data_IF_088440970179
#
_entry.id   IF_088440970179
#
_cell.length_a   1.000
_cell.length_b   1.000
_cell.length_c   1.000
_cell.angle_alpha   90.00
_cell.angle_beta   90.00
_cell.angle_gamma   90.00
#
_symmetry.space_group_name_H-M   'P 1'
#
loop_
_entity.id
_entity.type
_entity.pdbx_description
1 polymer ?
#
# COMPACT_ATOMS: atom_id res chain seq x y z
N UNK A 1 19.69 22.29 21.45
CA UNK A 1 19.26 22.69 20.14
C UNK A 1 17.52 22.18 20.19
N UNK A 2 16.24 23.48 19.68
CA UNK A 2 14.98 22.73 18.80
C UNK A 2 15.12 21.55 18.49
N UNK A 3 14.75 20.47 18.64
CA UNK A 3 14.43 19.07 17.19
C UNK A 3 13.85 20.08 16.42
N UNK A 4 14.54 19.94 14.92
CA UNK A 4 13.67 20.05 13.53
C UNK A 4 13.35 19.03 12.91
N UNK A 5 12.22 19.06 11.96
CA UNK A 5 12.13 17.91 11.41
C UNK A 5 12.59 17.41 10.27
N UNK A 6 12.93 16.44 9.36
CA UNK A 6 13.72 16.01 8.67
C UNK A 6 13.50 17.23 7.20
N UNK A 7 13.77 17.17 6.56
CA UNK A 7 13.73 17.85 5.19
C UNK A 7 12.59 17.42 4.36
N UNK A 8 12.83 15.78 3.85
CA UNK A 8 11.66 15.30 3.60
C UNK A 8 10.47 14.94 4.51
N UNK A 9 10.31 15.32 5.26
CA UNK A 9 9.09 15.32 5.86
C UNK A 9 8.15 16.73 5.91
N UNK A 10 8.38 17.66 4.96
CA UNK A 10 7.89 19.09 4.70
C UNK A 10 7.27 18.82 3.18
N UNK A 11 7.45 17.29 2.97
CA UNK A 11 7.05 17.15 1.29
C UNK A 11 5.94 15.96 1.61
N UNK A 12 6.35 15.60 2.47
CA UNK A 12 4.92 14.46 2.79
C UNK A 12 3.01 15.51 3.58
N UNK A 13 2.78 14.98 2.33
CA UNK A 13 1.10 15.74 2.74
C UNK A 13 0.13 14.57 3.68
N UNK A 14 -0.79 15.76 4.27
CA UNK A 14 -1.41 14.53 4.76
C UNK A 14 -2.78 14.17 3.77
N UNK A 15 -3.25 12.98 3.79
CA UNK A 15 -4.28 12.69 2.96
C UNK A 15 -5.51 13.29 2.50
N UNK A 16 -5.89 13.65 1.33
CA UNK A 16 -7.12 14.87 1.30
C UNK A 16 -8.62 13.78 1.36
N UNK A 17 -8.43 12.47 1.54
CA UNK A 17 -9.64 11.81 2.11
C UNK A 17 -9.45 11.57 3.80
N UNK A 18 -8.29 11.70 4.12
CA UNK A 18 -8.35 12.06 5.85
C UNK A 18 -9.11 13.01 6.49
N UNK A 19 -8.64 14.36 5.50
CA UNK A 19 -8.84 15.76 5.90
C UNK A 19 -10.98 15.44 5.35
N UNK A 20 -10.69 15.33 4.84
CA UNK A 20 -12.52 15.04 3.90
C UNK A 20 -13.29 14.46 4.77
N UNK A 21 -12.52 13.54 5.45
CA UNK A 21 -13.19 12.51 6.68
C UNK A 21 -13.27 13.40 8.27
N UNK A 22 -12.29 14.00 7.98
CA UNK A 22 -12.28 14.78 9.76
C UNK A 22 -13.43 16.30 9.31
N UNK A 23 -13.43 16.81 7.85
CA UNK A 23 -14.17 18.29 8.30
C UNK A 23 -15.48 17.66 7.97
N UNK A 24 -16.06 16.38 7.07
CA UNK A 24 -17.35 16.07 7.35
C UNK A 24 -18.03 15.31 8.26
N UNK A 25 -17.13 14.76 9.54
CA UNK A 25 -17.93 14.51 10.67
C UNK A 25 -17.37 15.98 11.65
N UNK A 26 -16.82 16.96 11.28
CA UNK A 26 -17.01 18.62 12.00
C UNK A 26 -18.50 18.99 12.04
N UNK A 27 -18.84 18.33 10.74
CA UNK A 27 -19.80 19.48 10.42
C UNK A 27 -21.28 18.59 10.23
N UNK A 28 -20.93 17.31 10.69
CA UNK A 28 -22.36 15.96 10.60
C UNK A 28 -22.74 15.78 9.92
N UNK A 29 -22.35 15.71 8.06
CA UNK A 29 -22.48 15.55 6.99
C UNK A 29 -22.03 14.17 6.70
N UNK A 30 -22.54 13.70 5.43
CA UNK A 30 -21.91 12.26 5.13
C UNK A 30 -21.04 12.22 4.19
N UNK A 31 -19.97 11.38 5.12
CA UNK A 31 -19.01 11.38 4.20
C UNK A 31 -19.11 10.68 3.00
N UNK A 32 -18.55 10.24 1.55
CA UNK A 32 -18.74 9.83 0.03
C UNK A 32 -17.05 9.73 -0.06
N UNK A 33 -16.27 10.41 0.16
CA UNK A 33 -14.69 10.49 0.34
C UNK A 33 -13.74 9.28 0.77
N UNK A 34 -14.39 8.36 1.53
CA UNK A 34 -13.34 7.21 1.47
C UNK A 34 -14.69 5.94 1.68
N UNK A 35 -14.18 4.99 1.20
CA UNK A 35 -14.95 3.62 1.05
C UNK A 35 -14.70 3.09 2.34
N UNK A 36 -15.56 2.76 3.24
CA UNK A 36 -15.52 2.12 4.36
C UNK A 36 -16.59 0.84 4.33
N UNK A 37 -15.50 -0.44 4.75
CA UNK A 37 -16.28 -1.89 4.66
C UNK A 37 -17.36 -2.03 5.72
N UNK A 38 -18.34 -1.84 5.90
CA UNK A 38 -19.31 -2.08 6.80
C UNK A 38 -20.23 -3.58 6.40
N UNK A 39 -19.27 -4.03 6.14
CA UNK A 39 -19.93 -6.06 5.94
C UNK A 39 -19.52 -6.54 6.86
N UNK A 40 -20.30 -7.49 7.69
CA UNK A 40 -20.02 -8.56 9.21
C UNK A 40 -18.66 -9.12 8.82
N UNK A 41 -17.62 -9.43 9.47
CA UNK A 41 -16.33 -10.14 9.51
C UNK A 41 -17.01 -11.65 9.23
N UNK A 42 -16.44 -12.08 8.42
CA UNK A 42 -16.75 -13.59 7.75
C UNK A 42 -16.36 -14.27 9.08
N UNK A 43 -17.44 -15.21 9.28
CA UNK A 43 -17.18 -16.31 10.79
C UNK A 43 -15.83 -16.70 10.48
N UNK A 44 -15.58 -17.61 9.60
CA UNK A 44 -13.92 -18.15 9.97
C UNK A 44 -12.85 -16.90 10.01
N UNK A 45 -12.85 -16.37 9.75
CA UNK A 45 -11.64 -15.03 10.14
C UNK A 45 -11.78 -14.51 11.42
N UNK A 46 -13.27 -14.06 11.85
CA UNK A 46 -13.18 -14.41 13.33
C UNK A 46 -12.71 -15.08 14.58
N UNK A 47 -13.39 -16.42 13.70
CA UNK A 47 -13.03 -17.63 14.72
C UNK A 47 -11.50 -17.80 14.72
N UNK A 48 -11.07 -18.05 13.93
CA UNK A 48 -9.60 -18.05 13.76
C UNK A 48 -8.94 -17.11 14.98
N UNK A 49 -9.31 -16.14 14.45
CA UNK A 49 -8.61 -15.13 15.31
C UNK A 49 -8.96 -15.21 16.66
N UNK A 50 -9.85 -15.98 17.49
CA UNK A 50 -10.36 -16.46 18.66
C UNK A 50 -9.09 -17.58 18.83
N UNK A 51 -9.38 -18.60 18.19
CA UNK A 51 -8.42 -19.76 18.31
C UNK A 51 -7.00 -19.16 18.51
N UNK A 52 -6.54 -17.99 18.05
CA UNK A 52 -5.28 -18.13 17.71
C UNK A 52 -4.94 -17.32 19.17
N UNK A 53 -5.83 -16.46 19.74
CA UNK A 53 -5.59 -16.07 20.87
C UNK A 53 -5.91 -17.24 21.85
N UNK A 54 -6.53 -17.68 21.83
CA UNK A 54 -6.87 -19.01 23.27
C UNK A 54 -5.46 -20.27 22.85
N UNK A 55 -4.96 -20.34 21.73
CA UNK A 55 -3.99 -20.93 21.64
C UNK A 55 -2.85 -20.13 22.16
N UNK A 56 -2.72 -19.07 22.22
CA UNK A 56 -1.26 -18.37 22.93
C UNK A 56 -0.57 -17.79 21.95
N UNK A 57 -0.69 -17.78 20.50
CA UNK A 57 -0.13 -17.05 19.38
C UNK A 57 -0.27 -15.72 19.49
N UNK A 58 0.87 -15.30 20.09
CA UNK A 58 0.82 -13.66 20.54
C UNK A 58 2.46 -13.26 20.72
N UNK A 59 3.25 -14.28 20.67
CA UNK A 59 4.45 -13.80 20.56
C UNK A 59 5.39 -13.30 19.39
N UNK A 60 6.76 -12.94 19.02
CA UNK A 60 7.24 -12.62 18.07
C UNK A 60 7.10 -13.44 16.79
N UNK A 61 7.14 -12.96 15.91
CA UNK A 61 7.27 -13.91 14.19
C UNK A 61 8.52 -13.76 14.00
N UNK A 62 8.83 -14.46 13.35
CA UNK A 62 9.67 -14.34 11.80
C UNK A 62 9.84 -12.88 11.01
N UNK A 63 10.66 -12.31 10.92
CA UNK A 63 10.98 -11.30 10.20
C UNK A 63 9.94 -11.07 8.91
N UNK A 64 9.76 -12.23 7.97
CA UNK A 64 9.39 -12.55 6.97
C UNK A 64 7.22 -12.80 7.08
N UNK A 65 7.66 -13.26 8.46
CA UNK A 65 5.64 -13.05 8.75
C UNK A 65 6.10 -14.93 8.89
N UNK A 66 4.58 -15.71 10.05
CA UNK A 66 4.58 -16.76 9.90
C UNK A 66 4.17 -17.40 8.72
N UNK A 67 4.94 -18.80 8.66
CA UNK A 67 5.31 -19.48 7.54
C UNK A 67 3.75 -20.06 7.11
N UNK A 68 3.16 -20.37 8.46
CA UNK A 68 1.79 -21.36 8.02
C UNK A 68 0.69 -19.68 6.65
N UNK A 69 1.10 -18.14 7.30
CA UNK A 69 0.44 -17.28 6.46
C UNK A 69 0.99 -17.25 4.74
N UNK A 70 2.54 -17.39 4.82
CA UNK A 70 3.41 -17.16 3.70
C UNK A 70 2.56 -18.33 2.70
N UNK A 71 2.66 -19.59 3.23
CA UNK A 71 1.95 -20.84 2.59
C UNK A 71 0.66 -20.71 1.77
N UNK A 72 -0.59 -19.83 2.98
CA UNK A 72 -1.65 -19.37 2.65
C UNK A 72 -1.80 -18.11 1.14
N UNK A 73 -0.99 -17.45 1.60
CA UNK A 73 -0.12 -16.35 0.31
C UNK A 73 -0.16 -17.14 -0.88
N UNK A 74 0.89 -17.87 -0.78
CA UNK A 74 1.15 -18.50 -2.01
C UNK A 74 0.51 -19.22 -2.51
N UNK A 75 -0.47 -20.39 -1.88
CA UNK A 75 -1.65 -20.92 -2.87
C UNK A 75 -2.75 -19.73 -3.03
N UNK A 76 -3.00 -18.64 -2.20
CA UNK A 76 -3.62 -17.66 -2.93
C UNK A 76 -3.28 -17.04 -4.54
N UNK A 77 -2.14 -16.55 -4.73
CA UNK A 77 -1.35 -16.21 -5.16
C UNK A 77 -1.26 -17.11 -6.54
N UNK A 78 -1.22 -18.05 -6.62
CA UNK A 78 -1.42 -19.39 -7.54
C UNK A 78 -2.75 -20.01 -7.98
N UNK A 79 -3.55 -19.83 -7.00
CA UNK A 79 -4.88 -19.93 -7.61
C UNK A 79 -5.91 -18.91 -8.07
N UNK A 80 -5.60 -18.06 -7.35
CA UNK A 80 -6.27 -16.99 -8.03
C UNK A 80 -6.05 -15.60 -8.45
N UNK A 81 -4.62 -15.63 -8.58
CA UNK A 81 -3.80 -14.79 -9.29
C UNK A 81 -3.02 -15.16 -10.54
N UNK A 82 -2.88 -16.81 -10.52
CA UNK A 82 -1.79 -17.03 -11.64
C UNK A 82 -0.27 -17.33 -11.69
N UNK A 83 0.15 -16.60 -10.31
CA UNK A 83 1.02 -16.59 -9.78
C UNK A 83 1.95 -17.45 -9.22
N UNK A 84 2.82 -18.28 -9.73
CA UNK A 84 3.83 -19.55 -8.72
C UNK A 84 4.86 -18.59 -7.86
N UNK A 85 4.94 -18.59 -6.48
CA UNK A 85 5.73 -18.30 -5.52
C UNK A 85 6.38 -19.59 -4.63
N UNK A 86 7.46 -19.13 -4.79
CA UNK A 86 8.23 -19.87 -3.24
C UNK A 86 7.86 -19.08 -1.89
N UNK A 87 7.28 -19.64 -0.98
CA UNK A 87 6.33 -19.45 0.51
C UNK A 87 7.79 -18.69 1.55
N UNK A 88 9.13 -19.32 0.96
CA UNK A 88 10.34 -19.28 1.80
C UNK A 88 11.14 -18.31 1.42
N UNK A 89 11.14 -17.70 0.26
CA UNK A 89 12.23 -16.77 0.10
C UNK A 89 11.73 -15.71 -0.75
N UNK A 90 10.51 -15.73 -1.32
CA UNK A 90 9.44 -14.84 -2.52
C UNK A 90 8.30 -14.02 -1.69
N UNK A 91 7.99 -14.50 -0.34
CA UNK A 91 6.99 -14.01 0.49
C UNK A 91 7.48 -12.85 1.41
N UNK A 92 7.12 -11.80 1.97
CA UNK A 92 7.18 -10.94 3.07
C UNK A 92 5.90 -10.76 3.20
N UNK A 93 5.73 -10.69 4.47
CA UNK A 93 4.59 -10.32 5.49
C UNK A 93 4.57 -8.69 5.80
N UNK A 94 3.84 -7.65 5.30
CA UNK A 94 3.93 -6.09 6.05
C UNK A 94 2.68 -5.91 6.74
N UNK A 95 2.85 -4.63 7.46
CA UNK A 95 1.87 -4.04 8.14
C UNK A 95 0.85 -3.42 6.76
N UNK A 96 0.01 -3.94 6.59
CA UNK A 96 -0.57 -3.34 4.87
C UNK A 96 -0.18 -3.15 3.97
N UNK A 97 -0.86 -3.17 2.59
CA UNK A 97 -0.26 -2.77 1.04
C UNK A 97 0.43 -1.51 1.22
N UNK A 98 0.41 -0.59 2.22
CA UNK A 98 1.04 0.64 2.50
C UNK A 98 2.06 0.45 3.13
N UNK A 99 2.16 -0.44 3.64
CA UNK A 99 3.83 -1.01 4.81
C UNK A 99 4.64 -1.94 3.52
N UNK A 100 3.85 -2.72 2.64
CA UNK A 100 4.71 -3.31 1.90
C UNK A 100 5.61 -2.56 0.91
N UNK A 101 4.69 -1.72 0.00
CA UNK A 101 5.05 -0.13 -0.98
C UNK A 101 5.98 0.44 -0.27
N UNK A 102 6.04 0.72 0.84
CA UNK A 102 7.08 1.65 1.32
C UNK A 102 8.64 0.80 1.71
N UNK A 103 8.22 -0.67 1.78
CA UNK A 103 9.29 -1.54 2.08
C UNK A 103 10.02 -1.80 0.41
N UNK A 104 9.24 -1.70 -0.20
CA UNK A 104 9.49 -2.23 -1.69
C UNK A 104 10.57 -0.64 -2.17
N UNK A 105 9.99 0.42 -2.06
CA UNK A 105 10.72 2.17 -2.34
C UNK A 105 12.01 1.78 -1.64
N UNK A 106 12.13 1.58 -0.49
CA UNK A 106 13.39 1.43 0.86
C UNK A 106 14.52 0.94 0.18
N UNK A 107 13.38 -0.81 -0.44
CA UNK A 107 14.77 -1.50 -0.96
C UNK A 107 15.06 -1.17 -2.32
N UNK A 108 14.73 -0.95 -2.77
CA UNK A 108 14.18 -0.91 -4.84
C UNK A 108 14.83 0.67 -4.82
N UNK A 109 14.75 1.58 -4.38
CA UNK A 109 14.92 2.89 -5.03
C UNK A 109 16.46 3.47 -4.14
N UNK A 110 17.04 4.50 -5.12
CA UNK A 110 18.16 5.30 -4.61
C UNK A 110 17.77 6.42 -4.46
N UNK A 111 17.81 7.70 -3.77
CA UNK A 111 17.63 9.01 -4.09
C UNK A 111 17.29 9.50 -5.55
N UNK A 112 16.71 10.05 -6.13
CA UNK A 112 16.46 10.78 -7.44
C UNK A 112 16.33 9.49 -8.49
N UNK A 113 16.07 7.90 -7.83
CA UNK A 113 14.84 7.25 -9.00
C UNK A 113 13.92 7.66 -9.15
N UNK A 114 13.22 7.52 -10.55
CA UNK A 114 12.22 7.61 -11.11
C UNK A 114 11.13 6.81 -10.89
N UNK A 115 10.20 7.16 -10.24
CA UNK A 115 9.04 6.05 -9.95
C UNK A 115 7.51 6.52 -11.09
N UNK A 116 7.25 5.44 -11.80
CA UNK A 116 5.53 5.61 -12.42
C UNK A 116 4.76 5.72 -11.91
N UNK A 117 4.00 6.74 -11.81
CA UNK A 117 2.74 6.53 -10.85
C UNK A 117 1.22 6.97 -12.24
N UNK A 118 0.05 6.28 -12.63
CA UNK A 118 -0.73 6.43 -13.33
C UNK A 118 -1.69 7.18 -12.64
N UNK A 119 -1.89 8.03 -13.17
CA UNK A 119 -3.04 8.68 -12.60
C UNK A 119 -4.75 8.70 -12.99
N UNK A 120 -5.21 8.44 -12.34
CA UNK A 120 -5.61 9.22 -10.95
C UNK A 120 -5.03 7.56 -10.18
N UNK A 121 -4.22 8.08 -8.78
CA UNK A 121 -3.37 7.31 -7.88
C UNK A 121 -4.18 6.74 -7.12
N UNK A 122 -3.81 6.20 -5.86
CA UNK A 122 -3.66 6.00 -4.12
C UNK A 122 -2.99 6.93 -3.63
N UNK A 123 -3.32 8.41 -2.83
CA UNK A 123 -3.06 9.21 -2.73
C UNK A 123 -1.35 9.11 -1.56
N UNK A 124 -1.68 7.98 -1.13
CA UNK A 124 -0.22 7.22 -0.06
C UNK A 124 0.59 6.67 -0.76
N UNK A 125 0.40 6.86 -2.25
CA UNK A 125 1.79 6.13 -3.16
C UNK A 125 3.06 7.30 -3.26
N UNK A 126 2.44 8.58 -3.26
CA UNK A 126 2.95 9.69 -3.54
C UNK A 126 4.35 10.15 -2.26
N UNK A 127 3.65 9.82 -1.19
CA UNK A 127 4.11 10.32 0.10
C UNK A 127 5.34 9.14 0.39
N UNK A 128 4.96 8.50 -0.09
CA UNK A 128 5.97 6.84 0.51
C UNK A 128 7.14 6.91 -0.74
N UNK A 129 6.91 7.78 -2.25
CA UNK A 129 8.06 7.68 -3.17
C UNK A 129 8.83 8.86 -2.50
N UNK A 130 8.41 9.89 -2.37
CA UNK A 130 8.74 11.01 -1.58
C UNK A 130 9.39 10.88 -0.44
N UNK A 131 9.23 10.25 0.33
CA UNK A 131 9.95 9.47 1.93
C UNK A 131 11.03 8.83 1.29
N UNK A 132 11.02 7.77 0.14
CA UNK A 132 12.36 7.42 -0.19
C UNK A 132 13.43 8.24 -0.98
N UNK A 133 12.99 9.38 -1.38
CA UNK A 133 13.74 10.43 -1.93
C UNK A 133 14.10 10.00 -3.43
N UNK A 134 12.71 9.27 -3.85
CA UNK A 134 12.96 9.19 -5.22
C UNK A 134 11.89 10.35 -5.92
N UNK A 135 11.78 10.45 -6.88
CA UNK A 135 11.05 11.12 -8.45
C UNK A 135 10.05 10.80 -8.82
N UNK A 136 8.58 11.27 -8.67
CA UNK A 136 6.99 10.65 -9.29
C UNK A 136 7.36 11.70 -10.26
N UNK A 137 6.80 10.38 -11.14
CA UNK A 137 6.83 10.26 -12.97
C UNK A 137 4.82 10.39 -12.88
N UNK A 138 4.26 11.14 -13.31
CA UNK A 138 2.96 11.14 -13.75
C UNK A 138 2.54 10.73 -15.12
N UNK A 139 1.59 9.51 -14.90
CA UNK A 139 0.96 9.03 -16.39
C UNK A 139 -0.30 9.03 -16.56
N UNK A 140 -1.05 9.78 -16.57
CA UNK A 140 -2.60 10.16 -17.07
C UNK A 140 -3.30 9.05 -17.60
N UNK A 141 -4.06 8.07 -17.17
CA UNK A 141 -5.02 7.67 -18.00
C UNK A 141 -6.70 8.22 -18.46
N UNK A 142 -7.19 8.05 -19.36
CA UNK A 142 -8.11 7.90 -20.32
C UNK A 142 -9.72 7.46 -19.49
N UNK A 143 -10.61 8.26 -18.91
CA UNK A 143 -11.74 7.88 -18.57
C UNK A 143 -12.39 7.89 -20.02
N UNK A 144 -13.68 6.83 -19.98
CA UNK A 144 -13.82 6.08 -19.12
C UNK A 144 -13.03 4.57 -18.89
N UNK A 145 -12.29 4.52 -19.98
CA UNK A 145 -11.82 3.09 -20.36
C UNK A 145 -10.47 2.70 -19.22
N UNK A 146 -9.97 3.98 -18.69
CA UNK A 146 -8.68 3.96 -17.96
C UNK A 146 -7.69 3.29 -18.49
N UNK A 147 -7.64 3.63 -20.20
CA UNK A 147 -6.54 3.32 -20.54
C UNK A 147 -5.14 4.49 -21.02
N UNK A 148 -4.14 3.65 -21.28
CA UNK A 148 -2.99 4.58 -21.77
C UNK A 148 -2.85 4.99 -22.98
N UNK A 149 -3.05 6.82 -22.75
CA UNK A 149 -2.77 7.31 -24.18
C UNK A 149 -1.11 6.75 -24.91
N UNK A 150 -0.98 5.93 -25.04
CA UNK A 150 0.40 5.59 -25.89
C UNK A 150 0.41 7.04 -27.21
N UNK A 151 1.12 8.20 -26.61
CA UNK A 151 1.65 8.41 -27.87
C UNK A 151 3.04 8.45 -28.04
N UNK A 152 2.62 8.10 -29.43
CA UNK A 152 4.20 7.89 -30.10
C UNK A 152 4.52 8.79 -29.98
N UNK A 153 5.72 9.58 -29.19
CA UNK A 153 6.73 10.70 -29.85
C UNK A 153 7.50 11.08 -28.30
N UNK A 154 8.59 10.74 -28.48
CA UNK A 154 10.00 11.21 -28.29
C UNK A 154 10.24 10.19 -26.76
N UNK A 155 10.73 9.44 -26.00
CA UNK A 155 11.37 9.63 -25.03
C UNK A 155 10.94 9.10 -23.36
N UNK A 156 10.29 7.69 -23.81
CA UNK A 156 10.36 6.25 -22.72
C UNK A 156 11.35 5.05 -23.50
N UNK A 157 12.53 5.28 -22.10
CA UNK A 157 13.20 4.19 -22.19
C UNK A 157 14.03 4.37 -22.79
N UNK A 158 15.42 4.65 -22.36
CA UNK A 158 16.46 4.43 -22.95
C UNK A 158 16.88 2.83 -22.43
#
# INVERSE_FOLDING_TARGET
MPLSLSKKSSLIAQSEIRAMTLECARVGGINLAQGVCDTELPLPVGQGAKEAIDAGINSYTRYDGLKELRYAIANKMKDYNGIDTDPESEIIVSAGSTGAFYCACLALLNPGDEVILFEPYYGYLINTILAAEAVPTYVGLKAPDWTLSMRRGKGWVN
#
